data_IF_803106182128
#
_entry.id   IF_803106182128
#
_cell.length_a   1.000
_cell.length_b   1.000
_cell.length_c   1.000
_cell.angle_alpha   90.00
_cell.angle_beta   90.00
_cell.angle_gamma   90.00
#
_symmetry.space_group_name_H-M   'P 1'
#
loop_
_entity.id
_entity.type
_entity.pdbx_description
1 polymer ?
2 non-polymer ?
3 non-polymer ?
4 non-polymer ?
5 water ?
#
# COMPACT_ATOMS: atom_id res chain seq x y z
N UNK A 1 -9.87 -16.72 -8.34
CA UNK A 1 -9.77 -15.31 -7.98
C UNK A 1 -10.29 -14.30 -9.02
N UNK A 2 -11.15 -14.78 -9.92
CA UNK A 2 -11.63 -13.93 -11.02
C UNK A 2 -12.56 -12.84 -10.50
N UNK A 3 -13.32 -13.12 -9.44
CA UNK A 3 -14.14 -12.09 -8.81
C UNK A 3 -13.47 -11.58 -7.54
N UNK A 4 -13.84 -10.37 -7.17
CA UNK A 4 -13.23 -9.72 -6.02
C UNK A 4 -13.53 -10.49 -4.72
N UNK A 5 -12.61 -10.37 -3.76
CA UNK A 5 -12.77 -11.03 -2.47
C UNK A 5 -14.06 -10.56 -1.78
N UNK A 6 -14.37 -9.27 -1.92
CA UNK A 6 -15.61 -8.72 -1.42
C UNK A 6 -16.75 -9.17 -2.33
N UNK A 7 -17.55 -10.13 -1.85
CA UNK A 7 -18.68 -10.62 -2.63
C UNK A 7 -19.66 -9.52 -2.99
N UNK A 8 -19.76 -8.47 -2.17
CA UNK A 8 -20.69 -7.37 -2.46
C UNK A 8 -19.99 -6.16 -3.09
N UNK A 9 -18.85 -6.36 -3.73
CA UNK A 9 -18.14 -5.23 -4.34
C UNK A 9 -19.07 -4.50 -5.32
N UNK A 10 -18.95 -3.18 -5.35
CA UNK A 10 -19.89 -2.42 -6.14
C UNK A 10 -19.47 -2.43 -7.60
N UNK A 11 -20.37 -1.88 -8.42
CA UNK A 11 -20.24 -1.85 -9.88
C UNK A 11 -18.89 -1.32 -10.32
N UNK A 12 -18.49 -0.17 -9.80
CA UNK A 12 -17.27 0.47 -10.24
C UNK A 12 -16.02 -0.30 -9.79
N UNK A 13 -16.09 -0.94 -8.62
CA UNK A 13 -14.94 -1.70 -8.15
C UNK A 13 -14.73 -2.94 -9.01
N UNK A 14 -15.82 -3.62 -9.36
CA UNK A 14 -15.73 -4.76 -10.26
C UNK A 14 -15.18 -4.35 -11.62
N UNK A 15 -15.55 -3.15 -12.08
CA UNK A 15 -15.04 -2.64 -13.35
C UNK A 15 -13.53 -2.37 -13.28
N UNK A 16 -13.07 -1.73 -12.19
CA UNK A 16 -11.64 -1.50 -12.06
C UNK A 16 -10.91 -2.83 -12.03
N UNK A 17 -11.44 -3.82 -11.30
CA UNK A 17 -10.74 -5.10 -11.20
C UNK A 17 -10.70 -5.79 -12.56
N UNK A 18 -11.73 -5.64 -13.34
CA UNK A 18 -11.74 -6.24 -14.65
C UNK A 18 -10.68 -5.62 -15.55
N UNK A 19 -10.53 -4.32 -15.45
CA UNK A 19 -9.48 -3.63 -16.18
C UNK A 19 -8.09 -4.08 -15.74
N UNK A 20 -7.87 -4.16 -14.43
CA UNK A 20 -6.55 -4.61 -13.95
C UNK A 20 -6.21 -6.00 -14.50
N UNK A 21 -7.17 -6.92 -14.50
CA UNK A 21 -6.89 -8.28 -14.99
C UNK A 21 -6.62 -8.28 -16.49
N UNK A 22 -7.16 -7.30 -17.22
CA UNK A 22 -6.92 -7.18 -18.65
C UNK A 22 -5.55 -6.61 -18.94
N UNK A 23 -5.09 -5.68 -18.09
CA UNK A 23 -3.76 -5.11 -18.21
C UNK A 23 -2.71 -6.17 -17.89
N UNK A 24 -3.00 -7.02 -16.89
CA UNK A 24 -1.99 -7.86 -16.27
C UNK A 24 -1.27 -8.74 -17.30
N UNK A 25 0.05 -8.69 -17.26
CA UNK A 25 0.87 -9.48 -18.17
C UNK A 25 1.07 -8.86 -19.52
N UNK A 26 0.37 -7.78 -19.82
CA UNK A 26 0.49 -7.12 -21.11
C UNK A 26 1.19 -5.78 -21.01
N UNK A 27 0.82 -4.98 -20.01
CA UNK A 27 1.47 -3.72 -19.73
C UNK A 27 1.54 -3.57 -18.22
N UNK A 28 2.26 -2.55 -17.76
CA UNK A 28 2.40 -2.28 -16.34
C UNK A 28 1.87 -0.87 -16.07
N UNK A 29 1.05 -0.73 -15.03
CA UNK A 29 0.49 0.59 -14.71
C UNK A 29 1.50 1.42 -13.93
N UNK A 30 1.65 2.69 -14.33
CA UNK A 30 2.48 3.60 -13.54
C UNK A 30 1.72 4.11 -12.32
N UNK A 31 2.48 4.46 -11.30
CA UNK A 31 1.86 4.95 -10.08
C UNK A 31 2.87 5.80 -9.35
N UNK A 32 2.35 6.65 -8.46
CA UNK A 32 3.26 7.45 -7.64
C UNK A 32 2.62 7.67 -6.27
N UNK A 33 3.47 7.73 -5.24
CA UNK A 33 3.01 7.96 -3.88
C UNK A 33 2.70 9.43 -3.65
N UNK A 34 1.71 9.70 -2.78
CA UNK A 34 1.49 11.05 -2.29
C UNK A 34 2.77 11.63 -1.73
N UNK A 35 2.85 12.96 -1.60
CA UNK A 35 3.92 13.50 -0.77
C UNK A 35 3.45 13.35 0.66
N UNK A 36 3.88 12.27 1.31
CA UNK A 36 3.54 11.90 2.68
C UNK A 36 2.16 11.28 2.78
N UNK A 37 1.09 12.08 2.59
CA UNK A 37 -0.22 11.62 3.02
C UNK A 37 -1.35 11.83 2.01
N UNK A 38 -1.87 13.05 1.91
CA UNK A 38 -3.20 13.23 1.33
C UNK A 38 -3.18 14.20 0.16
N UNK A 39 -2.47 13.86 -0.92
CA UNK A 39 -2.31 14.76 -2.04
C UNK A 39 -1.83 13.92 -3.22
N UNK A 40 -1.77 14.53 -4.40
CA UNK A 40 -1.12 13.93 -5.55
C UNK A 40 0.02 14.85 -6.03
N UNK A 41 0.77 15.41 -5.07
CA UNK A 41 1.80 16.39 -5.41
C UNK A 41 2.95 15.78 -6.21
N UNK A 42 3.33 14.53 -5.93
CA UNK A 42 4.45 13.94 -6.65
C UNK A 42 4.00 13.52 -8.04
N UNK A 43 2.78 12.98 -8.16
CA UNK A 43 2.24 12.70 -9.49
C UNK A 43 2.23 13.96 -10.35
N UNK A 44 1.86 15.08 -9.75
CA UNK A 44 1.88 16.36 -10.45
C UNK A 44 3.29 16.70 -10.92
N UNK A 45 4.28 16.45 -10.08
CA UNK A 45 5.65 16.75 -10.44
C UNK A 45 6.09 15.91 -11.63
N UNK A 46 5.73 14.62 -11.64
CA UNK A 46 6.04 13.75 -12.77
C UNK A 46 5.40 14.30 -14.04
N UNK A 47 4.19 14.83 -13.92
CA UNK A 47 3.54 15.44 -15.07
C UNK A 47 4.31 16.67 -15.54
N UNK A 48 4.78 17.52 -14.62
CA UNK A 48 5.57 18.67 -15.05
C UNK A 48 6.83 18.22 -15.76
N UNK A 49 7.45 17.15 -15.27
CA UNK A 49 8.72 16.67 -15.81
C UNK A 49 8.54 16.00 -17.17
N UNK A 50 7.49 15.17 -17.32
CA UNK A 50 7.39 14.30 -18.48
C UNK A 50 6.24 14.64 -19.41
N UNK A 51 5.30 15.48 -18.99
CA UNK A 51 4.08 15.70 -19.73
C UNK A 51 3.01 14.67 -19.47
N UNK A 52 3.31 13.64 -18.70
CA UNK A 52 2.36 12.57 -18.43
C UNK A 52 2.22 12.37 -16.93
N UNK A 53 0.97 12.11 -16.48
CA UNK A 53 0.70 11.74 -15.09
C UNK A 53 0.86 10.23 -14.92
N UNK A 54 1.36 9.76 -13.78
CA UNK A 54 1.19 8.35 -13.42
C UNK A 54 -0.29 8.00 -13.40
N UNK A 55 -0.59 6.74 -13.73
CA UNK A 55 -1.98 6.32 -13.80
C UNK A 55 -2.59 6.24 -12.41
N UNK A 56 -1.82 5.81 -11.43
CA UNK A 56 -2.29 5.60 -10.06
C UNK A 56 -1.66 6.63 -9.16
N UNK A 57 -2.45 7.18 -8.23
CA UNK A 57 -1.90 7.96 -7.12
C UNK A 57 -2.32 7.32 -5.81
N UNK A 58 -1.35 7.13 -4.90
CA UNK A 58 -1.65 6.52 -3.61
C UNK A 58 -1.70 7.57 -2.49
N UNK A 59 -2.72 7.48 -1.66
CA UNK A 59 -2.91 8.34 -0.49
C UNK A 59 -2.77 7.49 0.75
N UNK A 60 -2.23 8.09 1.82
CA UNK A 60 -1.92 7.37 3.07
C UNK A 60 -2.74 7.96 4.22
N UNK A 61 -3.48 7.12 4.94
CA UNK A 61 -4.21 7.56 6.13
C UNK A 61 -3.31 7.73 7.36
N UNK A 62 -2.00 7.78 7.15
CA UNK A 62 -1.00 7.85 8.23
C UNK A 62 -1.40 8.82 9.35
N UNK A 63 -1.95 9.99 9.02
CA UNK A 63 -2.17 11.01 10.03
C UNK A 63 -3.65 11.21 10.38
N UNK A 64 -4.47 10.19 10.13
CA UNK A 64 -5.90 10.25 10.42
C UNK A 64 -6.18 10.59 11.89
N UNK A 65 -5.31 10.19 12.80
CA UNK A 65 -5.61 10.39 14.21
C UNK A 65 -5.24 11.77 14.72
N UNK A 66 -4.60 12.61 13.91
CA UNK A 66 -4.18 13.90 14.49
C UNK A 66 -5.41 14.77 14.76
N UNK A 67 -5.42 15.52 15.85
CA UNK A 67 -6.57 16.36 16.20
C UNK A 67 -6.58 17.66 15.40
N UNK A 68 -7.70 18.36 15.50
CA UNK A 68 -7.85 19.74 15.00
C UNK A 68 -7.63 19.82 13.48
N UNK A 69 -8.10 18.82 12.75
CA UNK A 69 -7.97 18.87 11.29
C UNK A 69 -8.94 19.87 10.70
N UNK A 70 -8.55 20.45 9.56
CA UNK A 70 -9.38 21.44 8.89
C UNK A 70 -8.57 22.17 7.85
N UNK A 71 -9.25 23.12 7.20
CA UNK A 71 -8.66 23.78 6.03
C UNK A 71 -7.44 24.60 6.41
N UNK A 72 -7.34 25.05 7.66
CA UNK A 72 -6.07 25.52 8.22
C UNK A 72 -5.72 24.73 9.49
N UNK A 73 -5.81 23.41 9.38
CA UNK A 73 -5.07 22.53 10.25
C UNK A 73 -3.81 22.07 9.55
N UNK A 74 -3.11 21.15 10.19
CA UNK A 74 -1.89 20.63 9.59
C UNK A 74 -2.22 19.75 8.39
N UNK A 75 -3.36 19.09 8.44
CA UNK A 75 -3.81 18.16 7.41
C UNK A 75 -5.32 18.08 7.54
N UNK A 76 -6.01 17.53 6.54
CA UNK A 76 -7.47 17.54 6.64
C UNK A 76 -8.07 16.40 5.83
N UNK A 77 -8.20 15.25 6.48
CA UNK A 77 -8.82 14.10 5.82
C UNK A 77 -10.32 14.29 5.58
N UNK A 78 -10.94 15.25 6.26
CA UNK A 78 -12.36 15.53 6.04
C UNK A 78 -12.65 16.11 4.66
N UNK A 79 -11.67 16.71 4.00
CA UNK A 79 -11.81 17.21 2.65
C UNK A 79 -11.28 16.15 1.69
N UNK A 80 -12.17 15.51 0.93
CA UNK A 80 -11.72 14.43 0.06
C UNK A 80 -11.37 14.91 -1.34
N UNK A 81 -11.38 16.22 -1.59
CA UNK A 81 -11.07 16.73 -2.93
C UNK A 81 -9.73 16.25 -3.46
N UNK A 82 -8.64 16.14 -2.67
CA UNK A 82 -7.38 15.65 -3.29
C UNK A 82 -7.53 14.29 -3.93
N UNK A 83 -8.48 13.48 -3.46
CA UNK A 83 -8.75 12.17 -4.07
C UNK A 83 -9.74 12.29 -5.21
N UNK A 84 -10.89 12.96 -4.99
CA UNK A 84 -11.94 12.93 -6.00
C UNK A 84 -11.52 13.68 -7.26
N UNK A 85 -10.72 14.75 -7.12
CA UNK A 85 -10.29 15.49 -8.31
C UNK A 85 -9.35 14.65 -9.16
N UNK A 86 -8.58 13.77 -8.53
CA UNK A 86 -7.75 12.80 -9.25
C UNK A 86 -8.62 11.86 -10.07
N UNK A 87 -9.67 11.31 -9.45
CA UNK A 87 -10.55 10.41 -10.18
C UNK A 87 -11.32 11.14 -11.29
N UNK A 88 -11.72 12.40 -11.04
CA UNK A 88 -12.42 13.15 -12.07
C UNK A 88 -11.57 13.30 -13.31
N UNK A 89 -10.26 13.46 -13.13
CA UNK A 89 -9.35 13.56 -14.26
C UNK A 89 -8.98 12.21 -14.85
N UNK A 90 -9.62 11.13 -14.41
CA UNK A 90 -9.34 9.82 -14.96
C UNK A 90 -8.24 9.02 -14.28
N UNK A 91 -7.69 9.49 -13.17
CA UNK A 91 -6.70 8.69 -12.50
C UNK A 91 -7.29 7.56 -11.68
N UNK A 92 -6.46 6.55 -11.36
CA UNK A 92 -6.89 5.44 -10.52
C UNK A 92 -6.43 5.74 -9.10
N UNK A 93 -7.25 5.39 -8.11
CA UNK A 93 -6.98 5.74 -6.71
C UNK A 93 -6.42 4.54 -5.98
N UNK A 94 -5.33 4.75 -5.23
CA UNK A 94 -4.76 3.75 -4.35
C UNK A 94 -4.74 4.33 -2.94
N UNK A 95 -5.02 3.49 -1.94
CA UNK A 95 -5.03 3.92 -0.53
C UNK A 95 -4.18 2.97 0.31
N UNK A 96 -3.52 3.51 1.34
CA UNK A 96 -2.76 2.69 2.28
C UNK A 96 -2.85 3.39 3.64
N UNK A 97 -2.26 2.76 4.66
CA UNK A 97 -2.45 3.33 6.01
C UNK A 97 -1.28 2.87 6.89
N UNK A 98 -0.25 3.73 6.99
CA UNK A 98 0.72 3.58 8.07
C UNK A 98 -0.07 3.79 9.37
N UNK A 99 -0.40 2.71 10.08
CA UNK A 99 -1.33 2.82 11.22
C UNK A 99 -0.57 3.36 12.45
N UNK A 100 -0.38 4.68 12.46
CA UNK A 100 0.21 5.36 13.61
C UNK A 100 -0.67 5.16 14.83
N UNK A 101 -0.04 5.04 16.00
CA UNK A 101 -0.74 4.94 17.27
C UNK A 101 -0.06 5.89 18.26
N UNK A 102 -0.70 6.23 19.38
CA UNK A 102 -0.02 7.09 20.35
C UNK A 102 1.22 6.40 20.89
N UNK A 103 2.22 7.19 21.27
CA UNK A 103 3.45 6.60 21.79
C UNK A 103 3.22 5.81 23.07
N UNK A 104 2.23 6.20 23.87
CA UNK A 104 1.86 5.37 25.01
C UNK A 104 0.45 5.76 25.45
N UNK A 105 -0.03 5.13 26.52
CA UNK A 105 -1.40 5.29 27.02
C UNK A 105 -1.64 6.67 27.61
N UNK A 106 -0.59 7.44 27.85
CA UNK A 106 -0.73 8.74 28.46
C UNK A 106 -0.41 9.86 27.49
N UNK A 107 -0.27 9.55 26.20
CA UNK A 107 0.14 10.52 25.22
C UNK A 107 -1.04 10.90 24.35
N UNK A 108 -1.26 12.22 24.20
CA UNK A 108 -2.22 12.76 23.26
C UNK A 108 -1.50 13.16 21.98
N UNK A 109 -1.89 12.55 20.86
CA UNK A 109 -1.29 12.91 19.58
C UNK A 109 -1.52 14.38 19.28
N UNK A 110 -0.47 15.06 18.79
CA UNK A 110 -0.53 16.50 18.58
C UNK A 110 -1.07 16.86 17.20
N UNK A 111 -1.55 18.11 17.09
CA UNK A 111 -2.12 18.55 15.83
C UNK A 111 -1.10 18.55 14.71
N UNK A 112 0.18 18.67 15.05
CA UNK A 112 1.25 18.61 14.07
C UNK A 112 1.81 17.21 13.86
N UNK A 113 1.13 16.17 14.35
CA UNK A 113 1.61 14.82 14.15
C UNK A 113 2.55 14.29 15.22
N UNK A 114 2.87 15.11 16.23
CA UNK A 114 3.69 14.64 17.34
C UNK A 114 2.97 13.54 18.15
N UNK A 115 3.76 12.81 18.93
CA UNK A 115 3.17 11.86 19.87
C UNK A 115 2.79 10.51 19.27
N UNK A 116 3.22 10.23 18.05
CA UNK A 116 2.86 9.00 17.35
C UNK A 116 4.05 8.07 17.24
N UNK A 117 3.74 6.77 17.11
CA UNK A 117 4.74 5.72 16.90
C UNK A 117 4.13 4.59 16.10
N UNK A 118 4.99 3.69 15.63
CA UNK A 118 4.46 2.65 14.74
C UNK A 118 5.04 1.27 15.02
N UNK A 119 5.95 1.16 15.97
CA UNK A 119 6.49 -0.13 16.38
C UNK A 119 6.97 0.00 17.81
N UNK A 120 7.52 -1.10 18.35
CA UNK A 120 7.83 -1.12 19.78
C UNK A 120 9.01 -0.23 20.15
N UNK A 121 9.82 0.20 19.18
CA UNK A 121 10.84 1.18 19.50
C UNK A 121 10.25 2.59 19.67
N UNK A 122 8.96 2.77 19.37
CA UNK A 122 8.32 4.08 19.39
C UNK A 122 7.02 4.13 20.19
N UNK A 123 6.37 2.99 20.48
CA UNK A 123 5.11 3.00 21.21
C UNK A 123 5.02 1.76 22.09
N UNK A 124 4.26 1.87 23.20
CA UNK A 124 3.94 0.71 24.02
C UNK A 124 2.73 -0.05 23.52
N UNK A 125 2.07 0.42 22.47
CA UNK A 125 0.87 -0.20 21.89
C UNK A 125 1.17 -1.65 21.50
N UNK A 126 0.40 -2.61 22.05
CA UNK A 126 0.63 -4.02 21.71
C UNK A 126 -0.45 -4.52 20.75
N UNK A 127 -0.01 -5.15 19.65
CA UNK A 127 -0.95 -5.72 18.69
C UNK A 127 -1.96 -6.66 19.34
N UNK A 128 -1.48 -7.55 20.21
CA UNK A 128 -2.36 -8.51 20.88
C UNK A 128 -3.43 -7.83 21.71
N UNK A 129 -3.26 -6.56 22.07
CA UNK A 129 -4.31 -5.87 22.81
C UNK A 129 -5.30 -5.16 21.92
N UNK A 130 -4.96 -4.97 20.63
CA UNK A 130 -5.81 -4.15 19.77
C UNK A 130 -7.22 -4.72 19.64
N UNK A 131 -7.35 -6.04 19.73
CA UNK A 131 -8.63 -6.72 19.55
C UNK A 131 -9.28 -7.09 20.86
N UNK A 132 -8.74 -6.63 21.97
CA UNK A 132 -9.26 -7.02 23.29
C UNK A 132 -10.05 -5.83 23.83
N UNK A 133 -11.36 -5.97 23.91
CA UNK A 133 -12.21 -4.92 24.47
C UNK A 133 -11.77 -4.54 25.88
N UNK A 134 -11.65 -3.25 26.12
CA UNK A 134 -11.28 -2.75 27.43
C UNK A 134 -9.86 -2.26 27.53
N UNK A 135 -9.00 -2.55 26.56
CA UNK A 135 -7.63 -2.06 26.57
C UNK A 135 -7.59 -0.68 25.92
N UNK A 136 -6.61 0.12 26.34
CA UNK A 136 -6.41 1.41 25.68
C UNK A 136 -6.10 1.23 24.20
N UNK A 137 -5.40 0.15 23.84
CA UNK A 137 -5.08 -0.09 22.44
C UNK A 137 -6.35 -0.29 21.63
N UNK A 138 -7.27 -1.11 22.14
CA UNK A 138 -8.51 -1.41 21.43
C UNK A 138 -9.36 -0.16 21.26
N UNK A 139 -9.42 0.71 22.28
CA UNK A 139 -10.20 1.92 22.14
C UNK A 139 -9.68 2.79 20.99
N UNK A 140 -8.36 3.01 20.94
CA UNK A 140 -7.77 3.78 19.85
C UNK A 140 -7.93 3.06 18.51
N UNK A 141 -7.65 1.75 18.49
CA UNK A 141 -7.76 0.96 17.26
C UNK A 141 -9.15 1.09 16.64
N UNK A 142 -10.19 0.86 17.46
CA UNK A 142 -11.54 0.94 16.93
C UNK A 142 -11.91 2.37 16.51
N UNK A 143 -11.48 3.37 17.29
CA UNK A 143 -11.80 4.75 16.93
C UNK A 143 -11.17 5.14 15.62
N UNK A 144 -9.92 4.71 15.38
CA UNK A 144 -9.28 5.14 14.14
C UNK A 144 -9.71 4.29 12.95
N UNK A 145 -9.95 2.99 13.15
CA UNK A 145 -10.53 2.20 12.07
C UNK A 145 -11.89 2.77 11.65
N UNK A 146 -12.66 3.27 12.61
CA UNK A 146 -13.91 3.95 12.30
C UNK A 146 -13.68 5.24 11.52
N UNK A 147 -12.73 6.07 11.96
CA UNK A 147 -12.45 7.29 11.22
C UNK A 147 -12.05 7.01 9.78
N UNK A 148 -11.22 5.97 9.56
CA UNK A 148 -10.78 5.63 8.20
C UNK A 148 -11.95 5.07 7.41
N UNK A 149 -12.68 4.12 7.99
CA UNK A 149 -13.89 3.63 7.34
C UNK A 149 -14.79 4.78 6.90
N UNK A 150 -14.97 5.77 7.78
CA UNK A 150 -15.89 6.86 7.45
C UNK A 150 -15.37 7.70 6.30
N UNK A 151 -14.04 7.90 6.19
CA UNK A 151 -13.53 8.60 5.02
C UNK A 151 -13.77 7.76 3.78
N UNK A 152 -13.47 6.47 3.86
CA UNK A 152 -13.66 5.62 2.69
C UNK A 152 -15.13 5.59 2.26
N UNK A 153 -16.06 5.64 3.22
CA UNK A 153 -17.49 5.70 2.89
C UNK A 153 -17.83 7.00 2.16
N UNK A 154 -17.24 8.13 2.57
CA UNK A 154 -17.44 9.37 1.82
C UNK A 154 -16.87 9.27 0.42
N UNK A 155 -15.68 8.68 0.27
CA UNK A 155 -15.13 8.42 -1.06
C UNK A 155 -16.10 7.57 -1.87
N UNK A 156 -16.64 6.50 -1.27
CA UNK A 156 -17.57 5.63 -2.00
C UNK A 156 -18.81 6.39 -2.46
N UNK A 157 -19.37 7.22 -1.58
CA UNK A 157 -20.53 8.02 -1.95
C UNK A 157 -20.22 8.91 -3.14
N UNK A 158 -19.00 9.41 -3.24
CA UNK A 158 -18.61 10.24 -4.37
C UNK A 158 -18.20 9.44 -5.58
N UNK A 159 -18.40 8.13 -5.56
CA UNK A 159 -18.10 7.32 -6.74
C UNK A 159 -16.69 6.79 -6.81
N UNK A 160 -15.88 6.98 -5.76
CA UNK A 160 -14.49 6.52 -5.76
C UNK A 160 -14.41 5.04 -5.48
N UNK A 161 -13.50 4.36 -6.19
CA UNK A 161 -13.08 3.01 -5.86
C UNK A 161 -11.55 3.01 -5.81
N UNK A 162 -10.97 2.04 -5.10
CA UNK A 162 -9.54 2.13 -4.81
C UNK A 162 -8.90 0.78 -4.60
N UNK A 163 -7.62 0.70 -4.97
CA UNK A 163 -6.74 -0.30 -4.40
C UNK A 163 -6.54 0.04 -2.93
N UNK A 164 -6.61 -0.98 -2.06
CA UNK A 164 -6.48 -0.76 -0.62
C UNK A 164 -5.40 -1.71 -0.13
N UNK A 165 -4.35 -1.15 0.49
CA UNK A 165 -3.16 -1.91 0.87
C UNK A 165 -2.85 -1.59 2.33
N UNK A 166 -3.69 -2.05 3.26
CA UNK A 166 -3.44 -1.79 4.69
C UNK A 166 -2.41 -2.76 5.25
N UNK A 167 -1.99 -2.48 6.49
CA UNK A 167 -1.22 -3.44 7.30
C UNK A 167 -0.10 -4.10 6.50
N UNK A 168 0.73 -3.27 5.86
CA UNK A 168 1.70 -3.78 4.89
C UNK A 168 3.02 -4.18 5.56
N UNK A 169 3.84 -4.95 4.80
CA UNK A 169 5.16 -5.40 5.26
C UNK A 169 5.10 -6.01 6.64
N UNK A 170 4.05 -6.79 6.90
CA UNK A 170 3.75 -7.17 8.28
C UNK A 170 4.89 -7.98 8.89
N UNK A 171 5.42 -8.96 8.15
CA UNK A 171 6.43 -9.81 8.78
C UNK A 171 7.72 -9.06 9.06
N UNK A 172 8.03 -8.00 8.30
CA UNK A 172 9.29 -7.32 8.52
C UNK A 172 10.44 -8.30 8.48
N UNK A 173 11.37 -8.20 9.45
CA UNK A 173 12.50 -9.13 9.55
C UNK A 173 12.22 -10.32 10.46
N UNK A 174 10.96 -10.55 10.85
CA UNK A 174 10.70 -11.58 11.85
C UNK A 174 10.86 -12.99 11.30
N UNK A 175 10.96 -13.14 10.00
CA UNK A 175 11.16 -14.43 9.34
C UNK A 175 12.63 -14.81 9.29
N UNK A 176 13.50 -14.01 9.89
CA UNK A 176 14.92 -14.32 9.94
C UNK A 176 15.15 -15.67 10.63
N UNK A 177 15.88 -16.57 9.96
CA UNK A 177 15.97 -17.94 10.45
C UNK A 177 16.72 -18.04 11.78
N UNK A 178 17.78 -17.24 11.95
CA UNK A 178 18.62 -17.35 13.14
C UNK A 178 17.88 -16.97 14.41
N UNK A 179 16.80 -16.20 14.32
CA UNK A 179 16.11 -15.77 15.51
C UNK A 179 16.83 -14.71 16.32
N UNK A 180 17.78 -14.00 15.72
CA UNK A 180 18.47 -12.92 16.41
C UNK A 180 17.48 -11.80 16.74
N UNK A 181 17.87 -10.96 17.71
CA UNK A 181 16.96 -9.95 18.23
C UNK A 181 16.53 -8.97 17.15
N UNK A 182 17.41 -8.66 16.18
CA UNK A 182 17.03 -7.78 15.09
C UNK A 182 16.09 -8.45 14.08
N UNK A 183 15.93 -9.77 14.14
CA UNK A 183 14.94 -10.42 13.30
C UNK A 183 13.54 -10.21 13.83
N UNK A 184 13.02 -8.99 13.68
CA UNK A 184 11.72 -8.62 14.22
C UNK A 184 10.94 -7.81 13.19
N UNK A 185 9.61 -7.81 13.36
CA UNK A 185 8.78 -6.96 12.53
C UNK A 185 9.11 -5.49 12.83
N UNK A 186 8.92 -4.65 11.82
CA UNK A 186 9.17 -3.21 11.99
C UNK A 186 7.89 -2.37 12.06
N UNK A 187 6.73 -2.98 12.03
CA UNK A 187 5.46 -2.31 12.31
C UNK A 187 4.73 -3.07 13.42
N UNK A 188 3.99 -2.33 14.25
CA UNK A 188 3.37 -2.96 15.41
C UNK A 188 2.43 -4.09 15.02
N UNK A 189 1.84 -4.04 13.84
CA UNK A 189 0.84 -5.03 13.50
C UNK A 189 1.44 -6.40 13.23
N UNK A 190 2.77 -6.49 13.12
CA UNK A 190 3.41 -7.80 13.02
C UNK A 190 4.20 -8.25 14.24
N UNK A 191 4.28 -7.42 15.29
CA UNK A 191 5.20 -7.72 16.36
C UNK A 191 4.67 -8.76 17.34
N UNK A 192 3.42 -9.20 17.18
CA UNK A 192 2.92 -10.30 18.01
C UNK A 192 2.67 -11.57 17.18
N UNK A 193 3.28 -11.65 16.00
CA UNK A 193 3.29 -12.88 15.23
C UNK A 193 2.21 -12.97 14.18
N UNK A 194 2.27 -14.04 13.37
CA UNK A 194 1.37 -14.13 12.21
C UNK A 194 -0.09 -14.35 12.54
N UNK A 195 -0.41 -15.10 13.60
CA UNK A 195 -1.82 -15.37 13.88
C UNK A 195 -2.54 -14.11 14.33
N UNK A 196 -1.93 -13.33 15.23
CA UNK A 196 -2.53 -12.05 15.58
C UNK A 196 -2.61 -11.16 14.35
N UNK A 197 -1.58 -11.18 13.49
CA UNK A 197 -1.63 -10.33 12.31
C UNK A 197 -2.81 -10.69 11.41
N UNK A 198 -3.01 -11.99 11.17
CA UNK A 198 -4.12 -12.36 10.31
C UNK A 198 -5.45 -12.01 10.97
N UNK A 199 -5.49 -12.06 12.30
CA UNK A 199 -6.68 -11.63 13.02
C UNK A 199 -6.97 -10.17 12.75
N UNK A 200 -5.93 -9.33 12.76
CA UNK A 200 -6.13 -7.90 12.47
C UNK A 200 -6.68 -7.72 11.07
N UNK A 201 -6.12 -8.44 10.08
CA UNK A 201 -6.59 -8.28 8.71
C UNK A 201 -8.04 -8.70 8.58
N UNK A 202 -8.36 -9.90 9.05
CA UNK A 202 -9.74 -10.38 9.02
C UNK A 202 -10.68 -9.41 9.70
N UNK A 203 -10.26 -8.86 10.84
CA UNK A 203 -11.12 -7.96 11.60
C UNK A 203 -11.46 -6.71 10.81
N UNK A 204 -10.44 -6.10 10.18
CA UNK A 204 -10.66 -4.93 9.33
C UNK A 204 -11.52 -5.29 8.13
N UNK A 205 -11.23 -6.42 7.48
CA UNK A 205 -12.01 -6.81 6.32
C UNK A 205 -13.49 -6.97 6.68
N UNK A 206 -13.77 -7.65 7.80
CA UNK A 206 -15.17 -7.88 8.15
C UNK A 206 -15.82 -6.61 8.67
N UNK A 207 -15.05 -5.76 9.33
CA UNK A 207 -15.61 -4.51 9.83
C UNK A 207 -15.95 -3.58 8.68
N UNK A 208 -15.03 -3.42 7.71
CA UNK A 208 -15.32 -2.60 6.54
C UNK A 208 -16.52 -3.14 5.81
N UNK A 209 -16.59 -4.46 5.63
CA UNK A 209 -17.77 -5.03 4.99
C UNK A 209 -19.04 -4.71 5.79
N UNK A 210 -18.97 -4.85 7.12
CA UNK A 210 -20.16 -4.57 7.93
C UNK A 210 -20.55 -3.10 7.84
N UNK A 211 -19.57 -2.22 7.64
CA UNK A 211 -19.84 -0.78 7.46
C UNK A 211 -20.42 -0.45 6.09
N UNK A 212 -20.52 -1.41 5.18
CA UNK A 212 -21.07 -1.14 3.86
C UNK A 212 -20.03 -0.64 2.90
N UNK A 213 -18.76 -0.84 3.20
CA UNK A 213 -17.67 -0.45 2.31
C UNK A 213 -17.50 -1.55 1.27
N UNK A 214 -17.72 -1.19 0.00
CA UNK A 214 -17.68 -2.15 -1.08
C UNK A 214 -16.97 -1.58 -2.30
N UNK A 215 -16.06 -0.63 -2.08
CA UNK A 215 -15.40 0.04 -3.19
C UNK A 215 -13.90 -0.26 -3.24
N UNK A 216 -13.46 -1.33 -2.58
CA UNK A 216 -12.03 -1.58 -2.38
C UNK A 216 -11.59 -2.89 -3.01
N UNK A 217 -10.38 -2.88 -3.54
CA UNK A 217 -9.66 -4.04 -4.06
C UNK A 217 -8.49 -4.26 -3.10
N UNK A 218 -8.46 -5.43 -2.45
CA UNK A 218 -7.60 -5.63 -1.28
C UNK A 218 -6.24 -6.16 -1.69
N UNK A 219 -5.17 -5.52 -1.22
CA UNK A 219 -3.81 -5.87 -1.64
C UNK A 219 -2.97 -6.19 -0.41
N UNK A 220 -2.54 -7.45 -0.29
CA UNK A 220 -1.69 -7.86 0.82
C UNK A 220 -0.24 -7.81 0.40
N UNK A 221 0.58 -7.19 1.23
CA UNK A 221 1.99 -6.98 0.92
C UNK A 221 2.84 -8.08 1.56
N UNK A 222 3.49 -8.89 0.73
CA UNK A 222 4.37 -9.97 1.19
C UNK A 222 5.81 -9.44 1.26
N UNK A 223 6.57 -9.95 2.24
CA UNK A 223 8.01 -9.73 2.27
C UNK A 223 8.77 -10.77 1.44
N UNK A 224 8.07 -11.77 0.88
CA UNK A 224 8.69 -12.91 0.21
C UNK A 224 9.79 -13.50 1.11
N UNK A 225 11.03 -13.62 0.64
CA UNK A 225 12.14 -14.09 1.48
C UNK A 225 13.01 -12.93 1.98
N UNK A 226 12.51 -11.69 1.90
CA UNK A 226 13.30 -10.50 2.27
C UNK A 226 14.61 -10.42 1.49
N UNK A 227 14.62 -10.98 0.29
CA UNK A 227 15.77 -10.92 -0.58
C UNK A 227 16.72 -12.08 -0.46
N UNK A 228 16.55 -12.97 0.52
CA UNK A 228 17.55 -14.04 0.72
C UNK A 228 16.92 -15.23 1.45
N UNK A 229 16.54 -16.24 0.68
CA UNK A 229 15.93 -17.43 1.26
C UNK A 229 16.92 -18.22 2.10
N UNK A 230 18.23 -18.00 1.91
CA UNK A 230 19.24 -18.63 2.75
C UNK A 230 19.07 -18.27 4.22
N UNK A 231 18.71 -17.02 4.51
CA UNK A 231 18.67 -16.58 5.89
C UNK A 231 17.28 -16.17 6.36
N UNK A 232 16.29 -16.11 5.46
CA UNK A 232 14.92 -15.85 5.84
C UNK A 232 14.02 -16.98 5.34
N UNK A 233 13.08 -17.38 6.18
CA UNK A 233 11.91 -18.09 5.68
C UNK A 233 11.02 -17.13 4.89
N UNK A 234 10.19 -17.67 4.01
CA UNK A 234 9.18 -16.78 3.45
C UNK A 234 8.06 -16.56 4.44
N UNK A 235 7.14 -15.64 4.10
CA UNK A 235 6.10 -15.23 5.04
C UNK A 235 4.74 -15.83 4.69
N UNK A 236 4.73 -17.05 4.14
CA UNK A 236 3.45 -17.69 3.81
C UNK A 236 2.51 -17.75 5.02
N UNK A 237 3.07 -17.94 6.22
CA UNK A 237 2.24 -18.08 7.42
C UNK A 237 1.50 -16.79 7.75
N UNK A 238 1.90 -15.67 7.15
CA UNK A 238 1.31 -14.37 7.39
C UNK A 238 0.22 -14.03 6.39
N UNK A 239 0.07 -14.84 5.34
CA UNK A 239 -0.90 -14.55 4.29
C UNK A 239 -2.32 -14.65 4.84
N UNK A 240 -3.15 -13.61 4.69
CA UNK A 240 -4.49 -13.67 5.32
C UNK A 240 -5.48 -14.56 4.60
N UNK A 241 -5.16 -15.08 3.42
CA UNK A 241 -6.02 -16.04 2.77
C UNK A 241 -6.66 -15.51 1.50
N UNK A 242 -6.97 -16.43 0.58
CA UNK A 242 -7.57 -16.07 -0.70
C UNK A 242 -8.87 -15.29 -0.55
N UNK A 243 -9.68 -15.60 0.46
CA UNK A 243 -10.98 -14.93 0.61
C UNK A 243 -10.86 -13.53 1.18
N UNK A 244 -9.65 -13.09 1.50
CA UNK A 244 -9.44 -11.78 2.10
C UNK A 244 -8.50 -10.90 1.29
N UNK A 245 -8.00 -11.38 0.14
CA UNK A 245 -6.93 -10.74 -0.60
C UNK A 245 -7.21 -10.86 -2.09
N UNK A 246 -7.12 -9.74 -2.82
CA UNK A 246 -7.25 -9.75 -4.28
C UNK A 246 -5.92 -9.78 -5.01
N UNK A 247 -4.95 -9.07 -4.48
CA UNK A 247 -3.68 -8.79 -5.15
C UNK A 247 -2.55 -8.96 -4.14
N UNK A 248 -1.44 -9.52 -4.59
CA UNK A 248 -0.23 -9.63 -3.77
C UNK A 248 0.73 -8.52 -4.17
N UNK A 249 1.26 -7.79 -3.17
CA UNK A 249 2.23 -6.75 -3.44
C UNK A 249 3.57 -7.06 -2.83
N UNK A 250 4.62 -6.44 -3.36
CA UNK A 250 5.97 -6.57 -2.86
C UNK A 250 6.65 -5.21 -2.92
N UNK A 251 7.39 -4.88 -1.87
CA UNK A 251 8.06 -3.58 -1.76
C UNK A 251 9.55 -3.78 -1.92
N UNK A 252 10.13 -3.20 -2.96
CA UNK A 252 11.54 -3.43 -3.29
C UNK A 252 12.26 -2.11 -3.56
N UNK A 253 13.41 -1.92 -2.91
CA UNK A 253 14.21 -0.73 -3.13
C UNK A 253 15.58 -1.08 -3.68
N UNK A 254 16.02 -0.32 -4.68
CA UNK A 254 17.37 -0.46 -5.21
C UNK A 254 17.64 -1.78 -5.90
N UNK A 255 16.60 -2.44 -6.41
CA UNK A 255 16.74 -3.80 -6.92
C UNK A 255 16.85 -3.82 -8.44
N UNK A 256 17.75 -4.68 -8.95
CA UNK A 256 18.02 -4.76 -10.38
C UNK A 256 16.88 -5.48 -11.11
N UNK A 257 17.00 -5.49 -12.43
CA UNK A 257 15.96 -6.12 -13.25
C UNK A 257 15.87 -7.62 -12.98
N UNK A 258 17.01 -8.30 -12.97
CA UNK A 258 16.99 -9.76 -12.81
C UNK A 258 16.54 -10.10 -11.39
N UNK A 259 16.93 -9.29 -10.43
CA UNK A 259 16.50 -9.56 -9.07
C UNK A 259 14.99 -9.32 -8.91
N UNK A 260 14.44 -8.30 -9.59
CA UNK A 260 12.99 -8.14 -9.61
C UNK A 260 12.30 -9.34 -10.25
N UNK A 261 12.87 -9.90 -11.33
CA UNK A 261 12.23 -11.09 -11.89
C UNK A 261 12.21 -12.23 -10.88
N UNK A 262 13.32 -12.41 -10.15
CA UNK A 262 13.35 -13.45 -9.12
C UNK A 262 12.23 -13.23 -8.10
N UNK A 263 12.03 -11.99 -7.64
CA UNK A 263 10.98 -11.72 -6.66
C UNK A 263 9.58 -11.95 -7.24
N UNK A 264 9.31 -11.37 -8.41
CA UNK A 264 8.01 -11.53 -9.07
C UNK A 264 7.70 -13.00 -9.34
N UNK A 265 8.67 -13.71 -9.89
CA UNK A 265 8.40 -15.09 -10.29
C UNK A 265 8.17 -15.99 -9.07
N UNK A 266 8.86 -15.74 -7.96
CA UNK A 266 8.67 -16.56 -6.76
C UNK A 266 7.27 -16.32 -6.17
N UNK A 267 6.86 -15.06 -6.07
CA UNK A 267 5.52 -14.76 -5.58
C UNK A 267 4.46 -15.29 -6.52
N UNK A 268 4.67 -15.13 -7.83
CA UNK A 268 3.73 -15.66 -8.79
C UNK A 268 3.57 -17.17 -8.63
N UNK A 269 4.67 -17.87 -8.35
CA UNK A 269 4.58 -19.31 -8.18
C UNK A 269 3.81 -19.73 -6.94
N UNK A 270 3.94 -18.98 -5.86
CA UNK A 270 3.29 -19.33 -4.60
C UNK A 270 1.84 -18.85 -4.54
N UNK A 271 1.49 -17.86 -5.34
CA UNK A 271 0.14 -17.28 -5.37
C UNK A 271 -0.38 -17.32 -6.80
N UNK A 272 -0.53 -18.51 -7.36
CA UNK A 272 -0.80 -18.62 -8.81
C UNK A 272 -2.08 -17.93 -9.25
N UNK A 273 -3.05 -17.75 -8.36
CA UNK A 273 -4.34 -17.16 -8.74
C UNK A 273 -4.37 -15.65 -8.62
N UNK A 274 -3.33 -15.01 -8.06
CA UNK A 274 -3.35 -13.59 -7.75
C UNK A 274 -2.42 -12.82 -8.68
N UNK A 275 -2.79 -11.58 -8.98
CA UNK A 275 -1.87 -10.68 -9.65
C UNK A 275 -0.82 -10.23 -8.66
N UNK A 276 0.41 -10.09 -9.13
CA UNK A 276 1.53 -9.62 -8.29
C UNK A 276 1.90 -8.22 -8.73
N UNK A 277 2.10 -7.32 -7.75
CA UNK A 277 2.32 -5.90 -7.97
C UNK A 277 3.59 -5.45 -7.26
N UNK A 278 4.26 -4.46 -7.85
CA UNK A 278 5.41 -3.82 -7.19
C UNK A 278 4.85 -2.63 -6.42
N UNK A 279 4.38 -2.89 -5.19
CA UNK A 279 3.56 -1.92 -4.44
C UNK A 279 4.36 -0.71 -3.99
N UNK A 280 5.66 -0.88 -3.75
CA UNK A 280 6.58 0.21 -3.49
C UNK A 280 7.91 -0.09 -4.17
N UNK A 281 8.57 0.95 -4.66
CA UNK A 281 9.95 0.82 -5.11
C UNK A 281 10.60 2.19 -4.98
N UNK A 282 11.86 2.26 -5.36
CA UNK A 282 12.63 3.48 -5.17
C UNK A 282 14.10 3.14 -5.12
N UNK A 283 14.92 4.19 -5.06
CA UNK A 283 16.37 3.97 -4.91
C UNK A 283 16.64 3.51 -3.48
N UNK A 284 17.81 2.92 -3.26
CA UNK A 284 18.27 2.74 -1.88
C UNK A 284 19.53 3.55 -1.64
N UNK A 285 20.41 3.13 -0.73
CA UNK A 285 21.57 3.97 -0.42
C UNK A 285 22.54 4.03 -1.58
N UNK A 286 22.75 2.92 -2.27
CA UNK A 286 23.86 2.80 -3.20
C UNK A 286 23.43 2.58 -4.65
N UNK A 287 22.16 2.29 -4.91
CA UNK A 287 21.72 1.82 -6.22
C UNK A 287 20.36 2.42 -6.58
N UNK A 288 20.07 2.44 -7.88
CA UNK A 288 18.77 2.87 -8.35
C UNK A 288 17.81 1.69 -8.34
N UNK A 289 16.54 1.94 -8.59
CA UNK A 289 15.61 0.86 -8.89
C UNK A 289 15.61 0.70 -10.40
N UNK A 290 15.53 -0.56 -10.86
CA UNK A 290 15.74 -0.85 -12.27
C UNK A 290 14.76 -0.06 -13.13
N UNK A 291 15.22 0.34 -14.32
CA UNK A 291 14.31 0.83 -15.35
C UNK A 291 13.16 -0.17 -15.53
N UNK A 292 11.94 0.37 -15.66
CA UNK A 292 10.74 -0.47 -15.62
C UNK A 292 10.70 -1.40 -16.81
N UNK A 293 11.02 -0.89 -18.00
CA UNK A 293 10.98 -1.74 -19.18
C UNK A 293 12.05 -2.82 -19.11
N UNK A 294 13.24 -2.46 -18.60
CA UNK A 294 14.29 -3.48 -18.45
C UNK A 294 13.84 -4.61 -17.52
N UNK A 295 13.26 -4.24 -16.37
CA UNK A 295 12.73 -5.24 -15.45
C UNK A 295 11.61 -6.06 -16.10
N UNK A 296 10.72 -5.39 -16.84
CA UNK A 296 9.65 -6.11 -17.54
C UNK A 296 10.23 -7.13 -18.51
N UNK A 297 11.19 -6.71 -19.30
CA UNK A 297 11.80 -7.60 -20.28
C UNK A 297 12.65 -8.66 -19.61
N UNK A 298 13.01 -8.47 -18.33
CA UNK A 298 13.66 -9.54 -17.59
C UNK A 298 12.66 -10.53 -17.00
N UNK A 299 11.36 -10.27 -17.16
CA UNK A 299 10.33 -11.18 -16.71
C UNK A 299 9.55 -10.67 -15.52
N UNK A 300 9.92 -9.53 -14.96
CA UNK A 300 9.24 -8.98 -13.78
C UNK A 300 8.00 -8.21 -14.26
N UNK A 301 6.94 -8.94 -14.53
CA UNK A 301 5.75 -8.35 -15.15
C UNK A 301 4.70 -7.95 -14.10
N UNK A 302 5.11 -7.08 -13.20
CA UNK A 302 4.25 -6.58 -12.14
C UNK A 302 3.00 -5.94 -12.74
N UNK A 303 1.89 -6.01 -11.99
CA UNK A 303 0.68 -5.31 -12.42
C UNK A 303 0.92 -3.82 -12.52
N UNK A 304 1.62 -3.28 -11.52
CA UNK A 304 1.87 -1.85 -11.46
C UNK A 304 3.13 -1.66 -10.63
N UNK A 305 3.69 -0.46 -10.71
CA UNK A 305 4.78 -0.06 -9.84
C UNK A 305 4.42 1.27 -9.19
N UNK A 306 4.95 1.51 -7.99
CA UNK A 306 4.71 2.83 -7.40
C UNK A 306 5.93 3.24 -6.61
N UNK A 307 6.74 4.20 -7.08
CA UNK A 307 7.89 4.65 -6.29
C UNK A 307 7.46 5.45 -5.07
N UNK A 308 8.34 5.45 -4.09
CA UNK A 308 8.13 6.25 -2.88
C UNK A 308 8.67 7.67 -3.09
N UNK A 309 8.24 8.59 -2.24
CA UNK A 309 8.66 9.97 -2.36
C UNK A 309 9.94 10.20 -1.56
N UNK A 310 10.48 11.41 -1.67
CA UNK A 310 11.58 11.80 -0.80
C UNK A 310 12.93 11.24 -1.22
N UNK A 311 13.74 10.82 -0.26
CA UNK A 311 15.06 10.27 -0.57
C UNK A 311 14.98 9.03 -1.45
N UNK A 312 13.86 8.30 -1.41
CA UNK A 312 13.66 7.11 -2.24
C UNK A 312 13.32 7.41 -3.70
N UNK A 313 12.93 8.64 -4.02
CA UNK A 313 12.37 8.96 -5.32
C UNK A 313 13.38 8.76 -6.44
N UNK A 314 13.05 7.98 -7.46
CA UNK A 314 13.92 7.90 -8.63
C UNK A 314 14.21 9.27 -9.22
N UNK A 315 15.31 9.34 -9.96
CA UNK A 315 15.75 10.57 -10.57
C UNK A 315 14.79 11.03 -11.67
N UNK A 316 14.90 12.33 -11.98
CA UNK A 316 14.14 12.88 -13.10
C UNK A 316 14.45 12.12 -14.38
N UNK A 317 15.73 11.78 -14.60
CA UNK A 317 16.11 11.01 -15.79
C UNK A 317 15.38 9.68 -15.82
N UNK A 318 15.32 9.01 -14.68
CA UNK A 318 14.63 7.72 -14.57
C UNK A 318 13.18 7.85 -15.00
N UNK A 319 12.49 8.87 -14.48
CA UNK A 319 11.07 9.04 -14.78
C UNK A 319 10.83 9.39 -16.25
N UNK A 320 11.67 10.25 -16.82
CA UNK A 320 11.51 10.63 -18.22
C UNK A 320 11.61 9.40 -19.11
N UNK A 321 12.55 8.50 -18.81
CA UNK A 321 12.66 7.28 -19.62
C UNK A 321 11.42 6.41 -19.42
N UNK A 322 11.03 6.20 -18.17
CA UNK A 322 9.97 5.26 -17.83
C UNK A 322 8.61 5.69 -18.40
N UNK A 323 8.29 6.98 -18.30
CA UNK A 323 6.98 7.44 -18.77
C UNK A 323 6.86 7.39 -20.28
N UNK A 324 7.97 7.26 -21.01
CA UNK A 324 7.93 7.14 -22.45
C UNK A 324 8.07 5.71 -22.93
N UNK A 325 8.10 4.75 -22.02
CA UNK A 325 8.19 3.34 -22.43
C UNK A 325 6.78 2.86 -22.77
N UNK A 326 6.63 2.24 -23.94
CA UNK A 326 5.30 1.84 -24.39
C UNK A 326 4.66 0.81 -23.47
N UNK A 327 5.46 -0.02 -22.79
CA UNK A 327 4.89 -0.99 -21.86
C UNK A 327 4.29 -0.35 -20.61
N UNK A 328 4.60 0.92 -20.35
CA UNK A 328 4.16 1.60 -19.13
C UNK A 328 2.91 2.38 -19.47
N UNK A 329 1.82 2.14 -18.74
CA UNK A 329 0.56 2.86 -18.96
C UNK A 329 0.59 4.14 -18.10
N UNK A 330 0.39 5.28 -18.73
CA UNK A 330 0.25 6.54 -18.01
C UNK A 330 -1.23 6.93 -17.95
N UNK A 331 -1.53 8.00 -17.20
CA UNK A 331 -2.94 8.31 -16.97
C UNK A 331 -3.70 8.61 -18.26
N UNK A 332 -3.09 9.38 -19.17
CA UNK A 332 -3.68 9.68 -20.47
C UNK A 332 -3.79 8.47 -21.39
N UNK A 333 -3.14 7.36 -21.05
CA UNK A 333 -3.18 6.13 -21.85
C UNK A 333 -4.15 5.07 -21.29
N UNK A 334 -4.69 5.25 -20.07
CA UNK A 334 -5.69 4.30 -19.57
C UNK A 334 -6.86 4.20 -20.53
N UNK A 335 -7.40 5.36 -20.91
CA UNK A 335 -8.55 5.43 -21.81
C UNK A 335 -8.30 6.22 -23.09
N UNK A 336 -7.27 5.82 -23.84
CA UNK A 336 -6.93 6.49 -25.09
C UNK A 336 -5.45 6.87 -25.12
X LIG B 1 -11.81 -15.16 10.53
X LIG B 1 -11.13 -16.00 11.41
X LIG B 1 -13.23 -14.92 11.11
X LIG B 1 -13.20 -14.08 12.20
X LIG B 1 -14.05 -14.31 9.94
X LIG B 1 -15.39 -14.71 10.10
X LIG C 1 4.97 -8.74 -23.39
X LIG C 1 6.07 -9.11 -22.55
X LIG C 1 7.39 -8.86 -23.29
X LIG C 1 8.59 -9.19 -22.55
X LIG C 1 8.56 -10.56 -22.12
X LIG C 1 9.86 -11.09 -21.51
X LIG C 1 9.60 -12.44 -21.13
X LIG C 1 10.74 -13.21 -20.71
X LIG C 1 11.53 -12.61 -19.58
X LIG C 1 12.63 -13.43 -19.12
X LIG C 1 12.05 -14.65 -18.60
X LIG C 1 13.05 -15.63 -18.00
X LIG C 1 14.02 -16.08 -18.96
X LIG D 1 12.32 11.70 2.91
X LIG D 1 12.82 13.03 3.09
X LIG D 1 12.32 13.90 1.94
X LIG D 1 10.87 13.94 1.92
X LIG D 1 10.43 14.71 0.78
X LIG D 1 10.95 16.12 0.76
X LIG D 1 10.45 16.76 -0.43
X LIG E 1 14.85 0.47 2.23
X LIG E 1 14.40 1.83 2.16
X LIG E 1 12.88 1.84 2.33
X LIG E 1 12.31 3.16 2.28
X LIG E 1 10.91 2.94 2.43
X LIG E 1 10.08 4.18 2.37
X LIG E 1 8.72 3.72 2.53
X LIG F 1 -19.06 0.36 14.38
X LIG F 1 -20.05 -0.54 14.86
X LIG F 1 -19.72 -1.97 14.45
X LIG F 1 -19.63 -2.04 13.02
X LIG F 1 -20.85 -1.62 12.41
X LIG G 1 -6.37 -14.15 -18.06
X LIG G 1 -5.79 -12.95 -17.31
X LIG G 1 -5.80 -13.19 -15.89
X LIG G 1 -5.24 -12.07 -15.20
X LIG G 1 -5.20 -12.32 -13.69
X LIG G 1 -4.40 -13.48 -13.52
X LIG G 1 -4.23 -13.82 -12.14
X LIG G 1 -3.42 -15.10 -12.10
X LIG G 1 -2.16 -14.86 -12.74
X LIG H 1 7.60 13.25 18.14
X LIG H 1 7.13 12.98 16.77
X LIG H 1 8.72 12.39 18.40
X LIG H 1 6.58 12.99 19.16
X LIG H 1 8.03 14.63 18.22
X LIG I 1 16.61 -16.66 -3.17
X LIG I 1 16.47 -16.12 -4.51
X LIG I 1 15.77 -17.85 -3.08
X LIG I 1 16.20 -15.69 -2.17
X LIG I 1 18.00 -17.02 -2.93
X LIG J 1 17.80 14.44 -10.28
X LIG J 1 18.61 13.38 -9.67
X LIG J 1 18.35 14.78 -11.59
X LIG J 1 17.85 15.63 -9.43
X LIG J 1 16.43 13.98 -10.42
#
# INVERSE_FOLDING_TARGET
GVFLADASANDAAKKLYKYLRLVYGNKILSGMMAHVAWNHDEADKIHVLTGKYPAINCYDFIHIAVPNQGSNGWINYNDITPVTEWADAGGIVSLMWHFNVPQNENTTIGADGSGQGINSSQTTFKASHALVSGTWENKFFMEQMENVANVILKLQDAGIVALWRPFHEAAGNATLKSGANWGKAWFWWGEDGPDVYKQLWHTMFNYFSNKGIHNLIWEWTSQNYNGDSDIYNNDDDWYPGDAYVDIIGRDLYGTTAVQQYSEYSQLKGRYPSKMIALAECGVNNSTITADVEQAWNAGAKWLNFMPWYGESMPSDEWWTKVMNENVVITRDEINQN
GOL C1 O1 C2 O2 C3 O3
PE3 O43 C42 C41 O40 C39 C38 O37 C36 C35 O34 C33 C32 O31
PE3 O43 C42 C41 O40 C39 C38 O37
PE3 O43 C42 C41 O40 C39 C38 O37
PE3 O43 C42 C41 O40 C39
PE3 C39 C38 O37 C36 C35 O34 C33 C32 O31
SO4 S O1 O2 O3 O4
SO4 S O1 O2 O3 O4
SO4 S O1 O2 O3 O4
#
